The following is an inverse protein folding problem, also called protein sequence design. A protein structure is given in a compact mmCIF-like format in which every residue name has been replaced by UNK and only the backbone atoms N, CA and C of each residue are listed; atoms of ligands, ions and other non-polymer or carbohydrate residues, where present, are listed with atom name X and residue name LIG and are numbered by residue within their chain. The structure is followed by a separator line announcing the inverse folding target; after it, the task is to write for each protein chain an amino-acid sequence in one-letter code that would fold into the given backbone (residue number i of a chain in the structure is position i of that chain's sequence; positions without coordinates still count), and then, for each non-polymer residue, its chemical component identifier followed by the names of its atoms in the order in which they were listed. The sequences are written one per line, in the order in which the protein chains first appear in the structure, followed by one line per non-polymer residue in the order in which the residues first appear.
data_IF_372784621845
#
_entry.id   IF_372784621845
#
_cell.length_a   1.000
_cell.length_b   1.000
_cell.length_c   1.000
_cell.angle_alpha   90.00
_cell.angle_beta   90.00
_cell.angle_gamma   90.00
#
_symmetry.space_group_name_H-M   'P 1'
#
loop_
_entity.id
_entity.type
_entity.pdbx_description
1 polymer ?
#
# COMPACT_ATOMS: atom_id res chain seq x y z
N UNK A 1 -12.98 -33.19 3.04
CA UNK A 1 -13.38 -32.57 4.11
C UNK A 1 -11.80 -32.03 3.92
N UNK A 2 -11.58 -30.58 4.47
CA UNK A 2 -10.07 -30.16 4.60
C UNK A 2 -9.51 -30.97 5.42
N UNK A 3 -8.61 -31.47 5.74
CA UNK A 3 -7.63 -32.04 6.74
C UNK A 3 -7.13 -31.03 7.41
N UNK A 4 -7.96 -30.95 8.86
CA UNK A 4 -7.00 -29.78 9.61
C UNK A 4 -5.92 -30.31 9.89
N UNK A 5 -4.71 -29.20 9.65
CA UNK A 5 -3.61 -29.10 9.94
C UNK A 5 -3.04 -29.25 11.55
N UNK A 6 -2.10 -30.12 11.77
CA UNK A 6 -1.80 -29.71 13.03
C UNK A 6 -0.24 -29.66 13.06
N UNK A 7 -0.12 -28.89 13.97
CA UNK A 7 1.54 -28.89 14.80
C UNK A 7 2.25 -30.47 15.36
N UNK A 8 3.34 -29.89 15.79
CA UNK A 8 4.43 -31.44 16.54
C UNK A 8 3.66 -31.52 17.71
N UNK A 9 2.82 -30.33 18.27
CA UNK A 9 1.80 -31.07 19.60
C UNK A 9 0.59 -30.62 19.51
N UNK A 10 0.04 -31.35 18.46
CA UNK A 10 -1.25 -31.92 18.20
C UNK A 10 -2.17 -30.39 17.83
N UNK A 11 -1.82 -29.13 18.12
CA UNK A 11 -2.56 -28.01 18.03
C UNK A 11 -2.92 -27.54 16.83
N UNK A 12 -3.76 -27.26 16.20
CA UNK A 12 -4.66 -26.27 15.11
C UNK A 12 -3.80 -25.11 14.51
N UNK A 13 -3.15 -25.55 13.33
CA UNK A 13 -2.87 -25.10 12.60
C UNK A 13 -3.64 -23.59 11.62
N UNK A 14 -3.99 -22.72 11.51
CA UNK A 14 -4.93 -21.62 10.87
C UNK A 14 -4.22 -21.90 9.33
N UNK A 15 -4.89 -21.35 8.50
CA UNK A 15 -4.54 -20.76 7.12
C UNK A 15 -3.15 -20.29 6.90
N UNK A 16 -2.44 -20.59 6.26
CA UNK A 16 -0.98 -19.85 6.48
C UNK A 16 0.25 -20.05 7.25
N UNK A 17 -0.71 -20.96 8.65
CA UNK A 17 0.15 -21.23 9.89
C UNK A 17 0.83 -22.63 9.28
N UNK A 18 2.35 -22.52 9.31
CA UNK A 18 3.32 -24.30 9.31
C UNK A 18 4.01 -24.10 10.70
N UNK A 19 4.28 -25.52 10.72
CA UNK A 19 5.88 -25.09 11.74
C UNK A 19 6.80 -26.24 10.99
N UNK A 20 7.90 -25.71 11.39
CA UNK A 20 9.10 -26.28 10.46
C UNK A 20 9.81 -27.38 11.25
N UNK A 21 9.91 -28.44 10.88
CA UNK A 21 10.42 -29.58 11.41
C UNK A 21 12.02 -29.77 11.68
N UNK A 22 12.69 -28.64 11.27
CA UNK A 22 14.02 -28.62 10.92
C UNK A 22 14.70 -28.01 11.95
N UNK A 23 13.43 -26.84 12.56
CA UNK A 23 14.14 -26.00 13.75
C UNK A 23 13.37 -25.66 14.74
N UNK A 24 12.01 -26.54 14.76
CA UNK A 24 10.83 -26.44 15.61
C UNK A 24 9.74 -24.63 14.85
N UNK A 25 10.62 -23.66 14.72
CA UNK A 25 9.70 -22.76 14.11
C UNK A 25 7.98 -22.76 13.73
N UNK A 26 7.84 -21.86 14.02
CA UNK A 26 6.55 -21.73 13.74
C UNK A 26 6.72 -20.33 12.41
N UNK A 27 6.26 -20.60 11.17
CA UNK A 27 6.37 -20.06 9.95
C UNK A 27 4.50 -19.59 9.59
N UNK A 28 4.03 -17.97 9.38
CA UNK A 28 3.53 -17.58 8.85
C UNK A 28 3.28 -17.18 7.37
N UNK A 29 2.90 -17.86 6.14
CA UNK A 29 3.01 -17.91 4.66
C UNK A 29 1.89 -16.73 4.50
N UNK A 30 1.87 -15.86 3.58
CA UNK A 30 0.94 -14.73 3.39
C UNK A 30 1.05 -14.21 1.86
N UNK A 31 0.58 -13.29 1.62
CA UNK A 31 0.93 -12.68 -0.03
C UNK A 31 0.62 -11.22 0.23
N UNK A 32 1.77 -10.31 -0.08
CA UNK A 32 1.49 -9.16 -0.22
C UNK A 32 0.72 -8.41 -1.53
N UNK A 33 0.52 -7.29 -1.23
CA UNK A 33 -0.48 -6.66 -1.79
C UNK A 33 -0.08 -6.14 -3.18
N UNK A 34 1.24 -6.44 -3.82
CA UNK A 34 1.86 -6.33 -4.52
C UNK A 34 2.08 -7.83 -5.04
N UNK A 35 1.58 -8.73 -4.79
CA UNK A 35 1.29 -10.51 -5.40
C UNK A 35 2.36 -11.28 -4.94
N UNK A 36 3.38 -10.76 -3.90
CA UNK A 36 4.96 -11.54 -3.51
C UNK A 36 4.30 -12.20 -2.43
N UNK A 37 4.83 -13.66 -2.50
CA UNK A 37 5.08 -14.38 -1.08
C UNK A 37 6.15 -14.13 -0.18
N UNK A 38 5.51 -13.76 1.09
CA UNK A 38 6.14 -13.36 2.52
C UNK A 38 5.96 -14.37 3.09
N UNK A 39 6.61 -14.63 4.49
CA UNK A 39 7.22 -15.24 5.38
C UNK A 39 7.47 -14.72 7.13
N UNK A 40 6.58 -15.01 8.02
CA UNK A 40 7.02 -14.52 9.24
C UNK A 40 7.26 -15.87 10.15
N UNK A 41 8.15 -15.49 10.83
CA UNK A 41 8.58 -16.78 12.11
C UNK A 41 8.65 -16.22 13.01
N UNK A 42 8.68 -17.55 13.94
CA UNK A 42 8.28 -17.17 15.65
C UNK A 42 8.36 -18.29 16.25
N UNK A 43 8.90 -18.59 17.43
CA UNK A 43 9.62 -19.24 17.93
C UNK A 43 8.34 -20.39 18.52
N UNK A 44 7.44 -19.18 18.83
CA UNK A 44 6.19 -20.42 19.38
C UNK A 44 5.07 -19.63 18.58
N UNK A 45 3.31 -20.57 18.75
CA UNK A 45 2.41 -19.90 17.89
C UNK A 45 1.19 -18.78 18.61
N UNK A 46 1.80 -18.72 19.80
CA UNK A 46 0.80 -17.36 20.39
C UNK A 46 1.80 -16.13 19.89
N UNK A 47 3.77 -16.42 19.83
CA UNK A 47 3.86 -14.63 19.24
C UNK A 47 4.07 -15.12 17.61
N UNK A 48 3.84 -16.19 16.73
CA UNK A 48 3.13 -15.97 15.48
C UNK A 48 2.28 -14.88 15.29
N UNK A 49 0.96 -16.07 16.23
CA UNK A 49 -0.12 -15.12 16.20
C UNK A 49 -0.70 -13.54 16.31
N UNK A 50 0.07 -13.43 17.16
CA UNK A 50 0.44 -11.86 17.28
C UNK A 50 0.94 -11.08 16.40
N UNK A 51 1.92 -11.45 15.81
CA UNK A 51 2.86 -10.76 14.66
C UNK A 51 1.36 -11.71 13.23
N UNK A 52 0.96 -12.06 13.63
CA UNK A 52 -0.34 -12.27 11.81
C UNK A 52 -1.23 -11.09 12.51
N UNK A 53 -1.68 -10.60 13.83
CA UNK A 53 -2.40 -9.88 14.40
C UNK A 53 -2.10 -8.38 13.88
N UNK A 54 -0.89 -8.15 13.99
CA UNK A 54 -0.40 -6.75 13.79
C UNK A 54 0.24 -6.44 12.29
N UNK A 55 0.43 -7.96 11.65
CA UNK A 55 0.49 -7.68 10.15
C UNK A 55 -0.75 -7.40 9.32
N UNK A 56 -1.69 -7.94 9.60
CA UNK A 56 -3.07 -7.97 9.14
C UNK A 56 -3.61 -6.46 9.64
N UNK A 57 -3.24 -5.50 10.39
CA UNK A 57 -3.65 -4.30 10.88
C UNK A 57 -2.61 -3.44 10.15
N UNK A 58 -1.33 -3.95 9.88
CA UNK A 58 -0.56 -3.33 8.85
C UNK A 58 -0.40 -3.03 7.73
N UNK A 59 -1.20 -4.03 6.77
CA UNK A 59 -1.92 -4.63 5.61
C UNK A 59 -3.07 -3.43 4.98
N UNK A 60 -3.92 -3.67 6.85
CA UNK A 60 -5.62 -3.18 6.21
C UNK A 60 -5.02 -1.31 6.13
N UNK A 61 -3.72 -0.70 7.04
CA UNK A 61 -3.32 0.10 7.33
C UNK A 61 -2.82 0.81 5.95
N UNK A 62 -2.52 -0.34 5.35
CA UNK A 62 -1.20 -0.13 3.76
C UNK A 62 0.10 -0.25 4.55
N UNK A 63 0.59 0.27 5.84
CA UNK A 63 2.05 0.76 6.08
C UNK A 63 3.48 -0.68 5.69
N UNK A 64 2.94 -1.85 5.36
CA UNK A 64 3.57 -3.02 4.86
C UNK A 64 4.10 -2.72 3.75
N UNK A 65 3.81 -1.64 2.63
CA UNK A 65 3.82 -1.26 1.46
C UNK A 65 5.14 -0.09 1.69
N UNK A 66 4.66 1.06 2.59
CA UNK A 66 5.30 2.11 3.03
C UNK A 66 7.01 1.73 3.65
N UNK A 67 6.44 0.56 4.55
CA UNK A 67 7.79 -0.24 5.33
C UNK A 67 9.01 -0.64 4.26
N UNK A 68 8.06 -1.22 3.12
CA UNK A 68 9.37 -1.56 1.86
C UNK A 68 9.91 -0.85 1.04
N UNK A 69 9.21 0.37 1.37
CA UNK A 69 10.08 1.61 0.66
C UNK A 69 9.28 1.66 -0.82
N UNK A 70 8.51 0.72 -1.34
CA UNK A 70 7.78 0.59 -2.53
C UNK A 70 5.87 1.41 -2.60
N UNK A 71 5.58 2.57 -1.34
CA UNK A 71 4.97 2.89 -1.99
C UNK A 71 5.30 3.84 -3.45
N UNK A 72 3.92 3.74 -4.40
CA UNK A 72 4.26 5.01 -5.06
C UNK A 72 3.00 6.12 -4.91
N UNK A 73 3.60 7.21 -5.73
CA UNK A 73 1.92 8.24 -5.14
C UNK A 73 0.79 7.66 -6.01
N UNK A 74 0.64 6.55 -7.01
CA UNK A 74 -0.53 6.03 -7.00
C UNK A 74 -1.07 5.22 -6.19
N UNK A 75 -0.34 4.37 -5.65
CA UNK A 75 -0.84 3.72 -4.53
C UNK A 75 -1.35 4.55 -3.92
N UNK A 76 -0.79 4.95 -2.60
CA UNK A 76 -1.56 6.72 -2.14
C UNK A 76 -2.58 7.41 -2.41
N UNK A 77 -2.85 7.40 -3.47
CA UNK A 77 -3.62 8.14 -4.31
C UNK A 77 -4.97 7.10 -4.02
N UNK A 78 -4.55 6.23 -4.71
CA UNK A 78 -6.39 5.21 -5.00
C UNK A 78 -6.59 4.81 -3.42
N UNK A 79 -5.40 4.44 -2.31
CA UNK A 79 -6.19 4.26 -1.20
C UNK A 79 -6.65 5.42 -0.17
N UNK A 80 -6.40 6.69 -0.53
CA UNK A 80 -6.97 7.67 0.71
C UNK A 80 -7.96 8.15 -0.85
N UNK A 81 -8.83 8.07 -2.00
CA UNK A 81 -9.88 7.81 -2.82
C UNK A 81 -10.74 6.44 -2.40
N UNK A 82 -10.15 5.49 -1.80
CA UNK A 82 -10.81 4.32 -1.62
C UNK A 82 -11.61 4.44 0.12
N UNK A 83 -10.66 5.45 1.03
CA UNK A 83 -10.84 5.46 2.20
C UNK A 83 -12.18 6.53 2.69
N UNK A 84 -12.06 7.50 1.87
CA UNK A 84 -12.64 8.97 1.72
C UNK A 84 -14.08 8.53 1.07
N UNK A 85 -15.03 8.30 2.20
CA UNK A 85 -16.31 8.55 2.03
C UNK A 85 -17.17 9.70 1.96
N UNK A 86 -16.95 10.80 2.29
CA UNK A 86 -17.50 11.72 2.67
C UNK A 86 -17.62 12.96 1.18
N UNK A 87 -17.08 12.37 0.55
CA UNK A 87 -16.69 13.06 -0.84
C UNK A 87 -17.88 13.24 -1.89
N UNK A 88 -18.89 14.38 -2.32
CA UNK A 88 -19.82 14.57 -3.16
C UNK A 88 -19.27 13.79 -4.33
N UNK A 89 -20.19 13.08 -5.26
CA UNK A 89 -20.01 12.60 -6.11
C UNK A 89 -19.23 13.03 -7.27
N UNK A 90 -19.77 14.61 -7.76
CA UNK A 90 -19.07 15.28 -8.40
C UNK A 90 -17.60 15.56 -8.41
N UNK A 91 -17.46 16.00 -7.10
CA UNK A 91 -15.98 16.58 -6.37
C UNK A 91 -15.17 15.04 -6.40
N UNK A 92 -15.66 13.65 -6.00
CA UNK A 92 -14.79 12.63 -6.57
C UNK A 92 -14.37 12.41 -8.07
N UNK A 93 -15.17 12.55 -9.39
CA UNK A 93 -15.42 12.35 -10.41
C UNK A 93 -14.31 13.31 -11.29
N UNK A 94 -14.28 14.56 -10.23
CA UNK A 94 -13.63 15.38 -10.62
C UNK A 94 -12.13 15.05 -10.25
N UNK A 95 -11.62 15.16 -9.19
CA UNK A 95 -10.58 14.35 -8.69
C UNK A 95 -10.01 13.30 -9.10
N UNK A 96 -10.70 11.90 -9.73
CA UNK A 96 -10.25 11.29 -10.17
C UNK A 96 -9.63 11.87 -11.59
N UNK A 97 -10.67 13.01 -12.92
CA UNK A 97 -10.11 12.91 -13.36
C UNK A 97 -8.40 13.86 -13.95
N UNK A 98 -8.84 15.10 -12.96
CA UNK A 98 -7.28 15.29 -13.06
C UNK A 98 -6.26 14.98 -11.92
N UNK A 99 -6.45 13.60 -11.41
CA UNK A 99 -5.26 12.67 -11.37
C UNK A 99 -4.94 11.96 -12.43
N UNK A 100 -5.83 11.25 -13.17
CA UNK A 100 -5.61 10.54 -14.13
C UNK A 100 -4.96 10.74 -15.43
N UNK A 101 -5.40 12.59 -15.81
CA UNK A 101 -4.71 13.24 -17.16
C UNK A 101 -3.52 13.81 -16.51
N UNK A 102 -3.19 13.82 -15.23
CA UNK A 102 -2.11 15.25 -14.55
C UNK A 102 -1.06 14.27 -14.12
N UNK A 103 -1.29 13.17 -13.37
CA UNK A 103 -0.48 12.44 -12.22
C UNK A 103 -0.34 11.04 -12.79
N UNK A 104 -1.11 10.54 -12.61
CA UNK A 104 -1.06 9.12 -12.80
C UNK A 104 0.19 8.18 -13.71
N UNK A 105 0.14 9.09 -14.99
CA UNK A 105 0.94 8.08 -16.29
C UNK A 105 2.66 8.78 -15.80
N UNK A 106 2.45 10.02 -15.11
CA UNK A 106 4.01 10.69 -15.52
C UNK A 106 4.46 10.55 -13.33
N UNK A 107 4.08 11.84 -12.88
CA UNK A 107 4.83 11.56 -11.28
C UNK A 107 3.78 10.31 -10.43
N UNK A 108 2.90 10.48 -10.58
CA UNK A 108 2.16 9.04 -9.74
C UNK A 108 2.75 7.41 -9.83
N UNK A 109 3.38 7.55 -10.84
CA UNK A 109 4.81 6.30 -11.10
C UNK A 109 5.78 6.07 -9.94
N UNK A 110 5.78 7.09 -9.88
CA UNK A 110 7.08 7.98 -8.74
C UNK A 110 6.77 7.03 -7.73
N UNK A 111 8.57 6.26 -6.75
CA UNK A 111 8.34 6.09 -5.85
C UNK A 111 8.54 6.90 -4.68
N UNK A 112 7.56 7.11 -3.36
CA UNK A 112 7.44 8.27 -2.89
C UNK A 112 8.60 8.59 -1.88
N UNK A 113 9.02 7.25 -1.32
CA UNK A 113 10.63 7.22 -0.73
C UNK A 113 11.82 7.53 -1.58
N UNK A 114 12.08 7.79 -2.85
CA UNK A 114 12.76 8.37 -3.86
C UNK A 114 12.59 9.98 -4.30
N UNK A 115 10.99 10.39 -4.09
CA UNK A 115 11.54 11.59 -4.23
C UNK A 115 11.69 12.68 -3.64
N UNK A 116 12.45 13.78 -4.41
CA UNK A 116 13.27 14.67 -4.18
C UNK A 116 12.26 16.43 -4.16
N UNK A 117 12.73 16.99 -3.61
CA UNK A 117 12.22 18.45 -3.37
C UNK A 117 12.53 18.68 -5.22
N UNK A 118 13.86 18.69 -6.02
CA UNK A 118 13.51 18.85 -6.96
C UNK A 118 12.90 18.03 -7.87
N UNK A 119 11.97 17.21 -7.99
CA UNK A 119 11.08 16.24 -8.35
C UNK A 119 10.33 16.87 -8.60
N UNK A 120 9.59 17.17 -7.62
CA UNK A 120 8.18 18.14 -7.21
C UNK A 120 8.61 19.57 -8.12
N UNK A 121 9.64 19.80 -7.91
CA UNK A 121 9.67 21.54 -8.39
C UNK A 121 9.60 21.17 -10.65
N UNK A 122 10.18 20.26 -10.66
CA UNK A 122 9.83 19.86 -12.33
C UNK A 122 9.04 19.05 -12.97
N UNK A 123 8.29 18.93 -11.80
CA UNK A 123 6.38 18.22 -12.24
C UNK A 123 6.12 19.64 -12.07
N UNK A 124 5.62 20.84 -11.55
CA UNK A 124 5.18 21.95 -11.36
C UNK A 124 5.23 22.41 -13.16
N UNK A 125 6.86 22.58 -12.91
CA UNK A 125 7.29 23.61 -13.63
C UNK A 125 7.02 23.00 -15.26
N UNK A 126 6.74 21.43 -15.66
CA UNK A 126 6.69 20.76 -16.64
C UNK A 126 5.00 21.09 -16.72
N UNK A 127 4.01 21.19 -15.95
CA UNK A 127 2.66 21.61 -15.92
C UNK A 127 2.33 23.27 -15.78
N UNK A 128 3.12 23.88 -15.86
CA UNK A 128 2.79 25.37 -16.35
C UNK A 128 3.81 26.32 -17.62
N UNK A 129 4.87 25.41 -17.88
CA UNK A 129 5.37 25.51 -18.88
C UNK A 129 5.16 24.48 -20.06
N UNK A 130 4.97 23.83 -19.97
CA UNK A 130 4.63 22.50 -21.29
C UNK A 130 2.96 22.36 -21.74
N UNK A 131 2.22 22.66 -20.72
CA UNK A 131 1.00 22.37 -20.67
C UNK A 131 0.23 23.87 -20.55
N UNK A 132 0.76 24.80 -20.01
CA UNK A 132 -0.09 26.09 -20.01
C UNK A 132 -1.21 25.98 -19.25
N UNK A 133 -0.92 25.32 -18.06
CA UNK A 133 -1.97 25.01 -17.77
C UNK A 133 -2.80 26.51 -16.39
N UNK A 134 -4.08 26.91 -16.26
CA UNK A 134 -4.12 27.74 -15.47
C UNK A 134 -4.16 27.63 -13.97
N UNK A 135 -3.95 28.45 -13.54
CA UNK A 135 -3.79 28.47 -11.70
C UNK A 135 -4.77 27.55 -10.97
N UNK A 136 -5.96 28.16 -11.09
CA UNK A 136 -6.99 27.16 -10.47
C UNK A 136 -6.77 25.61 -11.07
N UNK A 137 -6.55 25.09 -11.88
CA UNK A 137 -6.20 24.10 -12.18
C UNK A 137 -4.92 22.91 -11.07
N UNK A 138 -4.40 24.20 -11.25
CA UNK A 138 -2.47 23.72 -10.48
C UNK A 138 -3.05 23.80 -9.21
N UNK A 139 -3.65 24.30 -8.66
CA UNK A 139 -4.20 24.75 -7.42
C UNK A 139 -5.36 23.46 -6.97
N UNK A 140 -5.71 22.96 -7.82
CA UNK A 140 -6.53 21.13 -7.68
C UNK A 140 -5.98 20.56 -7.96
N UNK A 141 -4.57 20.33 -8.58
CA UNK A 141 -3.73 19.40 -8.90
C UNK A 141 -2.44 19.56 -7.47
N UNK A 142 -2.55 20.85 -6.72
CA UNK A 142 -1.67 20.63 -5.56
C UNK A 142 -2.65 19.78 -4.61
N UNK A 143 -3.45 20.45 -4.36
CA UNK A 143 -4.79 19.89 -3.46
C UNK A 143 -4.59 18.08 -3.56
N UNK A 144 -4.62 17.54 -4.69
CA UNK A 144 -5.00 16.04 -4.77
C UNK A 144 -3.02 15.38 -4.81
N UNK A 145 -2.24 16.83 -4.36
CA UNK A 145 -0.99 16.09 -4.27
C UNK A 145 -0.54 16.21 -2.55
N UNK A 146 -1.66 17.24 -2.11
CA UNK A 146 -1.32 17.66 -0.65
C UNK A 146 -2.41 18.04 0.19
N UNK A 147 -3.16 16.53 0.18
CA UNK A 147 -4.85 16.30 1.11
C UNK A 147 -4.69 16.47 2.43
#
# INVERSE_FOLDING_TARGET
MAQTRKNLRGRVLRKGESQRRSDGRYVYTYTDPLGRRKYVYAQDLVALREKEAQLMKDQMDGLDIYVAGKATINFVFDRYMSLKNNLKPTTKSNYLYMYDRFIRDTFGKRNIAEIKYSDVVQFYNHLTKKQELKINTLETIHTLLHP
#
